data_IF_385719652916
#
_entry.id   IF_385719652916
#
_cell.length_a   1.000
_cell.length_b   1.000
_cell.length_c   1.000
_cell.angle_alpha   90.00
_cell.angle_beta   90.00
_cell.angle_gamma   90.00
#
_symmetry.space_group_name_H-M   'P 1'
#
loop_
_entity.id
_entity.type
_entity.pdbx_description
1 polymer ?
#
# COMPACT_ATOMS: atom_id res chain seq x y z
N UNK A 1 -16.70 -7.20 25.57
CA UNK A 1 -16.99 -8.32 24.47
C UNK A 1 -16.05 -8.70 23.73
N UNK A 2 -15.18 -9.60 23.70
CA UNK A 2 -13.99 -9.92 22.74
C UNK A 2 -14.58 -10.56 21.24
N UNK A 3 -13.99 -8.96 20.37
CA UNK A 3 -14.22 -9.29 18.86
C UNK A 3 -13.40 -10.35 18.29
N UNK A 4 -14.15 -11.03 17.28
CA UNK A 4 -12.83 -12.19 16.40
C UNK A 4 -11.85 -10.87 15.62
N UNK A 5 -11.82 -9.62 15.94
CA UNK A 5 -11.33 -8.60 15.34
C UNK A 5 -10.05 -8.64 16.21
N UNK A 6 -10.21 -8.40 17.39
CA UNK A 6 -9.33 -8.26 18.70
C UNK A 6 -8.32 -9.97 18.71
N UNK A 7 -9.07 -10.84 18.32
CA UNK A 7 -7.88 -12.04 18.22
C UNK A 7 -7.43 -11.92 17.13
N UNK A 8 -7.37 -11.64 15.99
CA UNK A 8 -6.31 -11.63 14.53
C UNK A 8 -5.47 -10.31 15.06
N UNK A 9 -5.58 -9.41 15.82
CA UNK A 9 -4.52 -8.23 16.08
C UNK A 9 -3.53 -9.07 17.29
N UNK A 10 -4.36 -9.77 18.09
CA UNK A 10 -3.58 -10.68 19.43
C UNK A 10 -2.61 -12.13 18.81
N UNK A 11 -3.42 -12.43 17.81
CA UNK A 11 -2.22 -13.43 17.18
C UNK A 11 -1.18 -12.67 16.49
N UNK A 12 -1.28 -11.77 15.88
CA UNK A 12 -0.29 -11.07 14.77
C UNK A 12 0.57 -10.51 16.02
N UNK A 13 0.49 -10.44 16.86
CA UNK A 13 1.05 -9.74 18.36
C UNK A 13 2.08 -10.51 18.75
N UNK A 14 1.27 -11.75 18.88
CA UNK A 14 1.78 -13.09 19.72
C UNK A 14 2.81 -14.16 18.49
N UNK A 15 2.84 -13.57 17.13
CA UNK A 15 3.53 -14.30 16.09
C UNK A 15 4.68 -13.45 16.34
N UNK A 16 4.86 -11.98 16.54
CA UNK A 16 6.11 -11.36 16.27
C UNK A 16 6.92 -11.55 18.00
N UNK A 17 5.99 -11.25 18.89
CA UNK A 17 6.62 -11.77 19.91
C UNK A 17 6.77 -13.27 20.52
N UNK A 18 6.81 -14.08 20.28
CA UNK A 18 6.97 -15.47 20.54
C UNK A 18 7.97 -16.53 19.12
N UNK A 19 7.65 -15.78 18.12
CA UNK A 19 8.32 -16.37 16.96
C UNK A 19 9.93 -15.99 16.74
N UNK A 20 10.59 -15.64 18.07
CA UNK A 20 11.89 -15.81 18.47
C UNK A 20 12.51 -16.54 19.99
N UNK A 21 11.28 -16.78 20.93
CA UNK A 21 11.78 -16.85 21.99
C UNK A 21 11.02 -18.15 22.34
N UNK A 22 10.57 -19.08 22.36
CA UNK A 22 9.71 -20.36 22.94
C UNK A 22 10.09 -21.33 22.12
N UNK A 23 9.98 -21.69 20.79
CA UNK A 23 9.75 -22.46 19.84
C UNK A 23 11.55 -22.76 19.75
N UNK A 24 12.23 -21.99 19.38
CA UNK A 24 13.57 -22.07 19.07
C UNK A 24 14.91 -22.51 19.71
N UNK A 25 15.13 -22.53 21.11
CA UNK A 25 16.08 -22.69 21.58
C UNK A 25 16.49 -24.36 21.83
N UNK A 26 15.64 -25.63 21.45
CA UNK A 26 15.57 -26.57 21.80
C UNK A 26 15.57 -27.42 20.88
N UNK A 27 15.78 -26.90 19.48
CA UNK A 27 15.13 -27.42 17.84
C UNK A 27 16.83 -27.19 17.08
N UNK A 28 17.57 -25.71 17.58
CA UNK A 28 18.40 -25.41 16.60
C UNK A 28 19.44 -26.92 15.90
N UNK A 29 19.43 -27.67 14.82
CA UNK A 29 20.41 -28.08 14.38
C UNK A 29 21.95 -27.42 14.48
N UNK A 30 22.48 -28.39 15.73
CA UNK A 30 24.16 -28.26 15.87
C UNK A 30 25.08 -28.24 14.72
N UNK A 31 25.53 -26.69 14.67
CA UNK A 31 26.05 -26.49 13.21
C UNK A 31 26.23 -25.83 12.21
N UNK A 32 24.70 -25.30 12.32
CA UNK A 32 24.36 -24.29 11.28
C UNK A 32 24.10 -22.93 11.83
N UNK A 33 25.06 -22.20 11.42
CA UNK A 33 25.29 -20.61 11.87
C UNK A 33 24.04 -20.02 12.60
N UNK A 34 24.00 -19.75 13.74
CA UNK A 34 22.68 -19.35 14.57
C UNK A 34 21.84 -18.53 13.30
N UNK A 35 22.43 -17.69 12.90
CA UNK A 35 21.21 -16.59 12.46
C UNK A 35 20.63 -17.08 10.92
N UNK A 36 20.80 -18.12 10.41
CA UNK A 36 20.39 -18.26 8.74
C UNK A 36 18.98 -19.87 9.55
N UNK A 37 19.93 -20.14 10.64
CA UNK A 37 18.72 -21.37 11.44
C UNK A 37 17.34 -20.62 11.88
N UNK A 38 17.71 -18.99 12.10
CA UNK A 38 16.82 -18.55 12.89
C UNK A 38 15.49 -17.75 12.11
N UNK A 39 16.13 -17.22 11.13
CA UNK A 39 15.68 -17.06 9.22
C UNK A 39 14.53 -17.93 9.00
N UNK A 40 15.43 -19.28 8.85
CA UNK A 40 15.01 -20.42 8.89
C UNK A 40 13.44 -20.83 9.12
N UNK A 41 13.54 -20.85 10.53
CA UNK A 41 12.78 -20.63 11.62
C UNK A 41 10.97 -19.82 11.64
N UNK A 42 11.96 -18.49 11.70
CA UNK A 42 11.01 -17.45 11.81
C UNK A 42 10.35 -17.65 10.32
N UNK A 43 10.67 -17.77 8.85
CA UNK A 43 9.89 -18.43 7.96
C UNK A 43 8.92 -19.23 8.05
N UNK A 44 9.41 -20.23 8.49
CA UNK A 44 8.68 -21.22 8.47
C UNK A 44 7.21 -21.23 9.71
N UNK A 45 7.60 -20.49 10.82
CA UNK A 45 6.43 -20.12 11.50
C UNK A 45 5.32 -19.06 10.67
N UNK A 46 6.38 -18.09 10.43
CA UNK A 46 5.21 -17.04 9.62
C UNK A 46 4.00 -17.80 8.38
N UNK A 47 4.99 -18.96 7.84
CA UNK A 47 4.20 -19.63 7.06
C UNK A 47 2.97 -20.41 7.77
N UNK A 48 3.35 -21.42 8.40
CA UNK A 48 2.01 -21.79 9.50
C UNK A 48 0.89 -20.66 9.86
N UNK A 49 1.43 -19.71 9.88
CA UNK A 49 0.53 -18.68 10.64
C UNK A 49 -0.49 -17.80 9.84
N UNK A 50 0.16 -17.58 8.38
CA UNK A 50 -0.38 -17.18 7.24
C UNK A 50 -1.53 -17.73 6.64
N UNK A 51 -1.55 -19.50 6.92
CA UNK A 51 -2.58 -20.14 6.39
C UNK A 51 -3.43 -20.27 7.49
N UNK A 52 -3.72 -19.82 8.83
CA UNK A 52 -4.47 -19.38 9.73
C UNK A 52 -5.12 -18.49 9.53
N UNK A 53 -4.14 -16.79 9.20
CA UNK A 53 -4.94 -15.80 8.82
C UNK A 53 -5.99 -16.16 7.41
N UNK A 54 -5.01 -16.54 6.46
CA UNK A 54 -6.20 -16.71 5.00
C UNK A 54 -7.39 -17.65 5.39
N UNK A 55 -7.29 -18.56 6.13
CA UNK A 55 -8.80 -19.23 6.83
C UNK A 55 -10.05 -18.12 7.32
N UNK A 56 -9.15 -17.55 8.44
CA UNK A 56 -9.97 -17.02 9.22
C UNK A 56 -10.91 -16.08 8.36
N UNK A 57 -9.63 -14.90 7.26
CA UNK A 57 -10.22 -14.34 6.45
C UNK A 57 -11.48 -15.22 5.75
N UNK A 58 -11.43 -16.31 5.08
CA UNK A 58 -12.19 -16.73 4.22
C UNK A 58 -13.49 -17.09 5.00
N UNK A 59 -13.17 -17.51 6.10
CA UNK A 59 -14.82 -17.87 7.00
C UNK A 59 -15.70 -16.52 7.81
N UNK A 60 -14.66 -15.45 7.80
CA UNK A 60 -15.24 -13.93 8.31
C UNK A 60 -15.75 -13.67 6.79
N UNK A 61 -15.58 -13.70 5.47
CA UNK A 61 -15.91 -13.68 4.33
C UNK A 61 -16.96 -13.75 3.49
N UNK A 62 -16.78 -15.35 4.30
CA UNK A 62 -18.51 -16.40 4.08
C UNK A 62 -19.26 -16.00 5.15
N UNK A 63 -19.18 -15.49 6.12
CA UNK A 63 -20.45 -15.34 7.26
C UNK A 63 -21.22 -13.63 6.84
N UNK A 64 -19.97 -12.58 6.84
CA UNK A 64 -20.44 -11.22 5.79
C UNK A 64 -21.26 -11.78 4.62
N UNK A 65 -20.72 -12.47 3.62
CA UNK A 65 -21.74 -12.59 2.37
C UNK A 65 -22.71 -13.36 2.30
N UNK A 66 -23.11 -14.03 3.52
CA UNK A 66 -24.53 -14.44 3.78
C UNK A 66 -25.05 -13.81 4.84
N UNK A 67 -24.65 -12.63 5.44
CA UNK A 67 -25.26 -12.05 6.09
C UNK A 67 -26.19 -10.95 5.13
N UNK A 68 -25.27 -10.76 4.41
CA UNK A 68 -25.72 -9.59 3.04
C UNK A 68 -26.75 -10.89 2.27
N UNK A 69 -26.63 -12.24 2.22
CA UNK A 69 -27.52 -12.39 1.74
C UNK A 69 -29.23 -12.88 2.11
N UNK A 70 -29.09 -13.09 3.68
CA UNK A 70 -30.26 -12.81 4.60
C UNK A 70 -30.51 -11.26 4.51
N UNK A 71 -29.71 -10.31 4.84
CA UNK A 71 -30.54 -8.91 4.55
C UNK A 71 -30.92 -8.80 3.62
N UNK A 72 -30.67 -8.98 1.94
CA UNK A 72 -31.15 -9.00 0.83
C UNK A 72 -32.36 -9.24 0.74
N UNK A 73 -32.66 -10.77 1.29
CA UNK A 73 -33.97 -11.31 1.53
C UNK A 73 -35.08 -10.98 2.53
N UNK A 74 -34.90 -10.34 3.85
CA UNK A 74 -35.38 -10.18 5.04
C UNK A 74 -35.37 -9.06 5.53
N UNK A 75 -34.93 -7.79 4.38
CA UNK A 75 -34.90 -6.41 4.92
C UNK A 75 -36.28 -5.69 4.05
N UNK A 76 -37.12 -6.27 4.24
CA UNK A 76 -38.96 -5.42 4.02
C UNK A 76 -38.81 -4.43 3.91
N UNK A 77 -39.05 -3.95 5.08
CA UNK A 77 -38.89 -2.34 5.68
C UNK A 77 -37.40 -1.77 5.79
N UNK A 78 -37.54 -0.42 5.54
CA UNK A 78 -36.18 0.27 5.74
C UNK A 78 -35.81 0.51 7.38
N UNK A 79 -34.41 0.06 6.99
CA UNK A 79 -33.89 0.29 8.72
C UNK A 79 -32.79 1.84 8.22
N UNK A 80 -33.00 2.73 9.42
CA UNK A 80 -32.21 3.59 9.35
C UNK A 80 -30.72 3.16 9.73
N UNK A 81 -29.68 3.52 9.13
CA UNK A 81 -28.62 3.40 9.81
C UNK A 81 -27.56 4.74 9.72
N UNK A 82 -26.69 5.05 11.05
CA UNK A 82 -26.33 5.93 11.77
C UNK A 82 -24.60 6.13 10.83
N UNK A 83 -24.19 6.95 10.02
CA UNK A 83 -22.79 7.15 10.43
C UNK A 83 -22.45 8.00 10.55
N UNK A 84 -21.40 8.10 11.19
CA UNK A 84 -20.42 9.68 11.63
C UNK A 84 -19.45 9.94 10.67
N UNK A 85 -19.80 10.73 9.87
CA UNK A 85 -18.85 11.32 9.18
C UNK A 85 -18.28 12.60 9.88
N UNK A 86 -16.78 13.19 9.95
CA UNK A 86 -16.50 13.68 10.49
C UNK A 86 -17.22 14.52 12.05
N UNK A 87 -17.69 13.65 12.47
CA UNK A 87 -18.27 13.66 14.10
C UNK A 87 -19.59 14.40 13.98
N UNK A 88 -19.90 14.69 12.47
CA UNK A 88 -21.72 14.71 12.50
C UNK A 88 -22.55 12.98 11.99
N UNK A 89 -23.49 12.92 12.83
CA UNK A 89 -24.04 11.86 12.13
C UNK A 89 -25.05 11.85 11.10
N UNK A 90 -24.93 11.56 10.38
CA UNK A 90 -25.37 11.27 8.77
C UNK A 90 -26.33 9.82 9.22
N UNK A 91 -27.82 9.99 8.04
CA UNK A 91 -28.73 8.68 8.68
C UNK A 91 -28.97 8.42 7.07
N UNK A 92 -29.08 7.05 6.87
CA UNK A 92 -29.47 6.76 5.67
C UNK A 92 -30.30 5.69 5.46
N UNK A 93 -31.24 5.08 4.60
CA UNK A 93 -32.53 4.32 4.91
C UNK A 93 -31.59 3.07 3.95
N UNK A 94 -31.54 2.15 4.64
CA UNK A 94 -31.38 0.82 3.78
C UNK A 94 -32.77 -0.54 3.62
N UNK A 95 -32.55 -1.01 2.41
CA UNK A 95 -33.37 -1.86 2.35
C UNK A 95 -32.97 -2.99 1.52
N UNK A 96 -33.91 -4.22 1.41
CA UNK A 96 -32.97 -5.38 0.40
C UNK A 96 -34.07 -5.50 -0.55
N UNK A 97 -32.93 -5.85 -1.49
CA UNK A 97 -33.52 -6.01 -3.31
C UNK A 97 -35.04 -6.83 -3.36
N UNK A 98 -35.15 -7.43 -2.34
CA UNK A 98 -36.73 -8.38 -2.46
C UNK A 98 -37.65 -7.13 -1.97
N UNK A 99 -37.49 -6.63 -0.52
CA UNK A 99 -37.97 -5.38 -0.28
C UNK A 99 -38.41 -4.23 -1.19
N UNK A 100 -37.84 -3.92 -2.10
CA UNK A 100 -37.43 -3.17 -3.39
C UNK A 100 -38.58 -3.98 -4.05
N UNK A 101 -38.10 -4.59 -4.81
CA UNK A 101 -39.33 -5.90 -6.21
C UNK A 101 -40.82 -5.38 -5.34
N UNK A 102 -41.32 -6.27 -4.44
CA UNK A 102 -41.93 -6.16 -4.11
C UNK A 102 -43.49 -4.75 -3.50
N UNK A 103 -42.49 -3.89 -3.13
CA UNK A 103 -43.00 -2.55 -3.02
C UNK A 103 -43.39 -2.14 -4.40
N UNK A 104 -42.30 -2.31 -5.70
CA UNK A 104 -42.78 -1.91 -6.99
C UNK A 104 -43.68 -2.52 -7.48
N UNK A 105 -44.22 -3.60 -7.20
CA UNK A 105 -45.38 -4.78 -7.41
C UNK A 105 -46.87 -4.01 -6.78
N UNK A 106 -46.35 -2.95 -5.76
CA UNK A 106 -47.65 -2.64 -4.94
C UNK A 106 -47.80 -1.01 -5.44
N UNK A 107 -46.93 -0.54 -6.40
CA UNK A 107 -46.98 0.85 -6.76
C UNK A 107 -46.60 1.79 -5.81
N UNK A 108 -46.28 1.58 -4.77
CA UNK A 108 -45.50 2.46 -3.85
C UNK A 108 -43.99 3.21 -3.82
N UNK A 109 -44.15 3.09 -5.52
CA UNK A 109 -42.37 3.75 -5.88
C UNK A 109 -41.90 4.67 -5.42
N UNK A 110 -42.72 5.86 -4.78
CA UNK A 110 -42.12 6.78 -4.37
C UNK A 110 -41.71 6.41 -2.97
N UNK A 111 -41.84 5.46 -2.49
CA UNK A 111 -41.47 5.45 -1.19
C UNK A 111 -39.26 5.21 -0.93
N UNK A 112 -39.46 4.95 -2.54
CA UNK A 112 -38.09 4.27 -2.57
C UNK A 112 -36.62 5.40 -2.96
N UNK A 113 -37.08 6.73 -2.95
CA UNK A 113 -36.58 7.78 -2.70
C UNK A 113 -35.02 7.99 -1.84
N UNK A 114 -34.15 7.68 -2.19
CA UNK A 114 -32.32 8.33 -0.82
C UNK A 114 -32.64 6.80 -0.07
N UNK A 115 -32.89 5.60 -0.21
CA UNK A 115 -33.10 4.82 -0.02
C UNK A 115 -32.11 3.74 -0.78
N UNK A 116 -31.22 3.02 0.41
CA UNK A 116 -29.75 2.59 -0.28
C UNK A 116 -29.99 0.78 -0.37
N UNK A 117 -30.48 0.21 -1.85
CA UNK A 117 -30.19 -1.07 -1.63
C UNK A 117 -29.13 -2.04 -1.28
N UNK A 118 -29.73 -3.24 -0.73
CA UNK A 118 -28.87 -4.01 -0.31
C UNK A 118 -28.92 -5.32 -1.23
N UNK A 119 -28.13 -5.50 -2.14
CA UNK A 119 -27.83 -6.74 -2.96
C UNK A 119 -26.91 -7.95 -2.83
N UNK A 120 -27.78 -8.94 -3.33
CA UNK A 120 -27.18 -10.04 -2.85
C UNK A 120 -25.52 -9.88 -3.36
N UNK A 121 -25.48 -9.52 -4.91
CA UNK A 121 -24.49 -9.88 -5.41
C UNK A 121 -23.15 -8.93 -4.94
N UNK A 122 -23.29 -8.19 -4.21
CA UNK A 122 -22.26 -7.36 -3.05
C UNK A 122 -21.01 -8.62 -2.62
N UNK A 123 -19.73 -8.04 -3.02
CA UNK A 123 -18.85 -8.94 -2.22
C UNK A 123 -18.03 -8.45 -1.27
N UNK A 124 -17.53 -9.41 -0.31
CA UNK A 124 -16.52 -8.74 0.90
C UNK A 124 -15.33 -8.73 0.26
N UNK A 125 -14.55 -8.11 0.43
CA UNK A 125 -13.16 -7.67 0.18
C UNK A 125 -12.67 -7.61 2.02
N UNK A 126 -11.41 -8.98 2.55
CA UNK A 126 -10.83 -8.40 3.70
C UNK A 126 -9.60 -8.03 3.44
N UNK A 127 -8.98 -7.00 3.66
CA UNK A 127 -7.90 -6.57 3.87
C UNK A 127 -7.06 -6.12 5.33
N UNK A 128 -6.10 -7.57 5.43
CA UNK A 128 -5.51 -7.32 6.94
C UNK A 128 -4.72 -6.16 6.56
N UNK A 129 -4.73 -4.89 6.88
CA UNK A 129 -3.13 -4.15 7.25
C UNK A 129 -2.35 -4.28 8.08
N UNK A 130 -1.23 -4.73 8.14
CA UNK A 130 -0.15 -5.11 8.40
C UNK A 130 0.01 -4.04 10.04
N UNK A 131 -0.51 -4.33 10.92
CA UNK A 131 -1.14 -3.66 12.30
C UNK A 131 0.21 -3.04 12.35
N UNK A 132 1.49 -3.33 12.00
CA UNK A 132 2.98 -2.85 12.04
C UNK A 132 3.08 -1.18 11.77
N UNK A 133 2.07 -0.85 10.58
CA UNK A 133 1.73 0.53 9.84
C UNK A 133 1.54 1.33 10.88
N UNK A 134 0.65 0.93 12.22
CA UNK A 134 0.38 1.72 13.19
C UNK A 134 0.95 1.58 14.47
N UNK A 135 2.08 0.79 14.76
CA UNK A 135 2.93 1.10 15.61
C UNK A 135 3.91 1.76 15.67
N UNK A 136 4.47 2.04 16.58
CA UNK A 136 5.60 3.29 16.27
C UNK A 136 7.10 2.32 15.82
N UNK A 137 7.06 1.01 16.13
CA UNK A 137 8.20 0.41 15.36
C UNK A 137 7.86 0.00 13.73
N UNK A 138 6.55 -0.53 13.46
CA UNK A 138 6.03 -0.59 12.26
C UNK A 138 6.14 1.00 11.31
N UNK A 139 5.74 2.05 11.65
CA UNK A 139 5.37 3.26 11.19
C UNK A 139 7.75 3.67 10.92
N UNK A 140 8.63 3.41 11.80
CA UNK A 140 9.72 3.90 11.76
C UNK A 140 10.08 2.74 10.73
N UNK A 141 10.20 1.41 11.02
CA UNK A 141 10.42 0.74 9.52
C UNK A 141 10.02 0.90 8.32
N UNK A 142 9.03 1.14 8.06
CA UNK A 142 8.49 1.22 6.69
C UNK A 142 8.75 2.56 6.36
N UNK A 143 9.11 3.81 7.14
CA UNK A 143 9.47 5.38 6.88
C UNK A 143 11.28 5.20 6.86
N UNK A 144 11.85 3.86 7.40
CA UNK A 144 13.34 3.78 6.59
C UNK A 144 13.12 2.72 5.30
N UNK A 145 12.14 1.92 4.92
CA UNK A 145 12.01 1.59 3.66
C UNK A 145 12.29 2.94 2.55
N UNK A 146 10.95 4.03 2.90
CA UNK A 146 10.73 4.75 2.13
C UNK A 146 12.11 5.78 1.90
N UNK A 147 12.74 6.15 3.11
CA UNK A 147 13.82 6.92 3.43
C UNK A 147 14.94 6.47 2.60
N UNK A 148 15.07 5.19 2.42
CA UNK A 148 16.06 4.09 1.76
C UNK A 148 15.81 4.49 -0.37
N UNK A 149 14.72 3.86 -0.22
CA UNK A 149 14.30 4.40 -1.50
C UNK A 149 15.02 5.31 -2.26
N UNK A 150 13.93 6.86 -1.57
CA UNK A 150 14.23 8.05 -2.06
C UNK A 150 15.63 9.05 -2.14
N UNK A 151 16.46 8.25 -1.06
CA UNK A 151 17.91 8.23 -0.88
C UNK A 151 18.74 7.75 -1.90
N UNK A 152 18.08 6.61 -2.77
CA UNK A 152 19.17 6.13 -3.41
C UNK A 152 18.63 6.42 -5.15
N UNK A 153 16.88 7.22 -5.10
CA UNK A 153 16.84 8.53 -6.06
C UNK A 153 17.79 9.23 -5.88
N UNK A 154 17.68 10.25 -5.18
CA UNK A 154 18.11 11.30 -5.07
C UNK A 154 20.22 11.45 -5.30
N UNK A 155 20.52 10.36 -4.95
CA UNK A 155 21.99 9.89 -5.74
C UNK A 155 21.86 9.82 -6.97
N UNK A 156 20.73 9.66 -7.61
CA UNK A 156 20.98 9.95 -9.26
C UNK A 156 20.42 11.27 -10.00
N UNK A 157 19.92 11.88 -8.91
CA UNK A 157 19.62 13.06 -9.36
C UNK A 157 17.83 12.91 -9.90
N UNK A 158 17.31 11.67 -9.71
CA UNK A 158 15.90 12.01 -9.80
C UNK A 158 14.69 12.39 -9.17
N UNK A 159 15.24 13.24 -7.87
CA UNK A 159 14.13 13.66 -6.96
C UNK A 159 14.70 15.60 -6.71
N UNK A 160 13.44 16.00 -6.79
CA UNK A 160 14.03 17.13 -6.06
C UNK A 160 14.16 17.57 -4.34
N UNK A 161 15.15 18.25 -4.51
CA UNK A 161 15.39 18.63 -2.93
C UNK A 161 13.91 19.04 -2.29
N UNK A 162 13.58 19.60 -2.51
CA UNK A 162 11.93 19.25 -1.62
C UNK A 162 11.61 18.29 -1.15
N UNK A 163 11.44 17.36 -1.95
CA UNK A 163 10.82 16.03 -1.45
C UNK A 163 11.78 15.11 -0.59
N UNK A 164 12.71 15.64 -0.68
CA UNK A 164 13.61 14.89 0.23
C UNK A 164 14.25 15.71 1.58
N UNK A 165 13.46 16.83 1.33
CA UNK A 165 13.36 17.55 2.53
C UNK A 165 12.43 17.15 3.81
N UNK A 166 11.13 16.89 2.96
CA UNK A 166 9.92 16.42 3.52
C UNK A 166 9.98 15.36 3.79
N UNK A 167 10.64 14.36 3.36
CA UNK A 167 11.15 12.92 3.70
C UNK A 167 11.99 12.85 5.02
N UNK A 168 12.71 13.56 4.78
CA UNK A 168 13.69 14.18 6.47
C UNK A 168 13.04 14.26 7.29
N UNK A 169 12.07 15.36 7.27
CA UNK A 169 11.47 15.76 8.14
C UNK A 169 10.27 14.80 8.82
N UNK A 170 9.37 13.79 7.91
CA UNK A 170 8.80 12.68 8.34
C UNK A 170 9.67 11.65 8.60
N UNK A 171 10.74 11.77 8.78
CA UNK A 171 11.28 10.60 9.40
C UNK A 171 11.89 11.29 11.06
N UNK A 172 12.20 12.43 11.00
CA UNK A 172 12.58 13.18 12.49
C UNK A 172 11.00 12.99 13.10
N UNK A 173 10.34 13.27 12.56
CA UNK A 173 9.00 13.37 13.04
C UNK A 173 8.74 11.82 13.58
N UNK A 174 8.30 10.87 12.70
CA UNK A 174 8.11 9.08 13.00
C UNK A 174 9.57 8.70 14.08
N UNK A 175 10.68 9.24 14.34
CA UNK A 175 11.01 8.83 15.16
C UNK A 175 11.17 9.84 16.25
N UNK A 176 10.13 10.24 16.63
CA UNK A 176 10.40 11.51 17.38
C UNK A 176 11.89 12.17 18.38
N UNK A 177 12.68 12.25 17.18
CA UNK A 177 14.21 12.75 17.39
C UNK A 177 13.71 14.20 17.69
N UNK A 178 14.37 15.22 18.72
CA UNK A 178 14.21 16.42 19.83
C UNK A 178 13.39 17.72 18.36
N UNK A 179 13.25 19.03 18.97
CA UNK A 179 12.66 19.86 17.91
C UNK A 179 13.28 20.51 16.68
N UNK A 180 12.85 19.42 15.86
CA UNK A 180 12.56 19.40 14.44
C UNK A 180 12.90 20.84 13.78
N UNK A 181 12.40 21.90 14.27
CA UNK A 181 12.77 23.12 14.24
C UNK A 181 13.92 23.97 13.86
N UNK A 182 14.71 23.40 15.10
CA UNK A 182 16.04 24.26 14.85
C UNK A 182 16.97 23.52 13.51
N UNK A 183 16.48 22.38 13.86
CA UNK A 183 16.95 21.79 12.20
C UNK A 183 16.77 21.80 11.03
N UNK A 184 15.31 22.19 10.76
CA UNK A 184 14.50 22.76 9.80
C UNK A 184 15.14 24.36 9.51
N UNK A 185 15.18 25.08 10.26
CA UNK A 185 15.68 26.55 9.97
C UNK A 185 16.95 26.38 9.40
N UNK A 186 17.99 25.54 9.46
CA UNK A 186 19.22 25.40 8.86
C UNK A 186 18.81 24.62 7.21
N UNK A 187 17.82 24.01 6.81
CA UNK A 187 17.68 23.68 5.70
C UNK A 187 16.98 25.08 5.42
N UNK A 188 16.55 25.89 5.99
CA UNK A 188 15.59 27.22 4.96
C UNK A 188 16.34 28.07 4.52
N UNK A 189 17.77 28.12 5.26
CA UNK A 189 18.44 29.17 4.21
C UNK A 189 18.37 29.27 3.04
N UNK A 190 18.38 30.45 2.13
CA UNK A 190 17.75 30.79 0.82
C UNK A 190 19.28 30.36 0.48
N UNK A 191 20.54 30.53 1.04
CA UNK A 191 22.16 29.84 -0.13
C UNK A 191 21.84 28.56 -1.12
N UNK A 192 21.59 27.95 -1.27
CA UNK A 192 21.28 26.77 -1.85
C UNK A 192 22.85 26.02 -1.17
N UNK A 193 22.02 24.96 -0.81
CA UNK A 193 23.07 23.94 -0.53
C UNK A 193 24.55 23.35 -0.72
N UNK A 194 25.34 24.59 0.13
CA UNK A 194 26.97 24.63 -0.01
C UNK A 194 27.64 23.05 -0.14
N UNK A 195 28.66 23.09 -0.40
CA UNK A 195 28.94 21.20 -0.25
C UNK A 195 29.02 21.20 1.02
N UNK A 196 29.16 21.95 1.96
CA UNK A 196 29.44 21.73 3.60
C UNK A 196 27.78 21.17 3.96
N UNK A 197 27.48 22.00 3.68
CA UNK A 197 25.66 22.02 4.41
C UNK A 197 25.50 20.25 3.75
N UNK A 198 25.57 20.24 2.40
CA UNK A 198 25.31 18.89 1.73
C UNK A 198 26.01 17.40 2.23
N UNK A 199 27.53 17.94 3.39
CA UNK A 199 28.78 17.16 3.71
C UNK A 199 27.71 16.77 4.90
N UNK A 200 27.04 18.16 5.66
CA UNK A 200 26.63 17.92 7.22
C UNK A 200 25.38 17.17 7.09
N UNK A 201 24.41 17.74 6.23
CA UNK A 201 23.24 16.64 6.26
C UNK A 201 23.56 15.55 5.86
N UNK A 202 24.35 14.61 5.00
CA UNK A 202 25.38 13.34 5.20
C UNK A 202 25.44 12.93 6.45
N UNK A 203 26.26 13.75 6.98
CA UNK A 203 26.82 13.17 8.15
C UNK A 203 25.52 13.07 9.30
N UNK A 204 24.41 13.68 9.17
CA UNK A 204 23.30 13.78 10.23
C UNK A 204 22.29 12.72 9.65
N UNK A 205 22.16 12.31 8.51
CA UNK A 205 21.78 11.32 8.55
C UNK A 205 22.80 9.80 8.72
N UNK A 206 23.65 10.12 8.66
CA UNK A 206 24.59 8.84 8.72
C UNK A 206 24.43 7.99 10.41
N UNK A 207 24.17 9.82 11.51
CA UNK A 207 24.00 9.77 12.61
C UNK A 207 23.05 9.32 13.54
N UNK A 208 21.73 9.63 12.50
CA UNK A 208 20.25 9.30 12.57
C UNK A 208 20.44 7.92 12.33
N UNK A 209 20.74 7.17 11.60
CA UNK A 209 21.05 5.77 11.11
C UNK A 209 21.74 5.50 12.30
N UNK A 210 23.15 6.06 12.31
CA UNK A 210 23.75 5.07 13.61
C UNK A 210 23.18 5.01 14.71
N UNK A 211 22.71 5.99 15.61
CA UNK A 211 21.63 5.35 16.19
C UNK A 211 20.67 5.29 16.43
N UNK A 212 19.70 4.79 15.02
CA UNK A 212 18.72 3.57 14.69
C UNK A 212 19.81 2.42 15.01
N UNK A 213 20.60 1.99 14.51
CA UNK A 213 21.76 0.77 14.59
C UNK A 213 21.96 0.55 16.03
N UNK A 214 22.42 1.91 16.83
CA UNK A 214 22.75 1.31 18.26
C UNK A 214 21.75 0.96 19.23
N UNK A 215 20.50 1.54 18.65
CA UNK A 215 19.08 1.65 19.32
C UNK A 215 18.58 0.15 19.12
N UNK A 216 19.70 -0.64 18.25
CA UNK A 216 18.72 -2.17 18.21
C UNK A 216 17.61 -2.24 16.95
N UNK A 217 17.08 -1.01 16.10
CA UNK A 217 16.52 -0.87 14.94
C UNK A 217 16.75 -1.82 13.97
N UNK A 218 18.26 -1.78 13.87
CA UNK A 218 19.09 -2.61 12.72
C UNK A 218 19.51 -3.95 13.69
N UNK A 219 19.37 -4.97 13.06
CA UNK A 219 20.44 -6.28 13.36
C UNK A 219 21.42 -6.20 12.95
N UNK A 220 22.42 -5.76 13.56
CA UNK A 220 24.18 -5.64 12.96
C UNK A 220 24.78 -6.89 11.98
N UNK A 221 24.02 -7.76 11.78
CA UNK A 221 24.07 -8.72 10.63
C UNK A 221 23.15 -7.85 9.51
N UNK A 222 22.60 -6.90 9.41
CA UNK A 222 21.99 -6.79 7.77
C UNK A 222 23.11 -5.98 7.47
N UNK A 223 24.36 -5.29 7.41
CA UNK A 223 25.48 -4.76 6.84
C UNK A 223 26.68 -6.02 6.19
N UNK A 224 26.09 -7.73 6.54
CA UNK A 224 26.56 -8.55 5.49
C UNK A 224 25.15 -9.06 4.53
N UNK A 225 23.96 -8.73 4.75
CA UNK A 225 22.89 -8.80 4.34
C UNK A 225 22.68 -8.04 3.06
N UNK A 226 23.17 -6.88 3.04
CA UNK A 226 23.15 -5.42 2.51
C UNK A 226 24.40 -5.88 1.41
N UNK A 227 25.56 -6.69 2.00
CA UNK A 227 27.04 -6.75 1.05
C UNK A 227 26.63 -7.87 0.58
N UNK A 228 26.03 -8.76 0.93
CA UNK A 228 25.19 -10.31 0.24
C UNK A 228 24.38 -9.84 -0.97
N UNK A 229 23.41 -9.13 -0.55
CA UNK A 229 22.09 -8.71 -1.15
C UNK A 229 23.08 -7.83 -2.59
N UNK A 230 23.84 -6.62 -2.27
CA UNK A 230 24.60 -6.08 -3.23
C UNK A 230 25.18 -7.15 -3.72
N UNK A 231 25.46 -8.04 -3.61
CA UNK A 231 26.96 -8.58 -4.61
C UNK A 231 25.91 -9.85 -5.05
N UNK A 232 24.43 -10.08 -4.62
CA UNK A 232 23.60 -11.53 -5.01
C UNK A 232 22.91 -10.20 -6.42
N UNK A 233 22.60 -9.06 -6.55
CA UNK A 233 22.16 -7.95 -7.87
C UNK A 233 23.18 -7.92 -8.58
N UNK A 234 25.02 -7.41 -8.04
CA UNK A 234 25.32 -7.05 -8.57
C UNK A 234 25.47 -8.50 -10.01
N UNK A 235 25.92 -9.57 -9.17
CA UNK A 235 26.06 -11.29 -10.01
C UNK A 235 24.62 -11.80 -10.92
N UNK A 236 23.30 -10.60 -10.31
CA UNK A 236 22.39 -11.32 -10.90
C UNK A 236 22.19 -10.15 -12.45
N UNK A 237 22.70 -9.17 -12.34
CA UNK A 237 22.95 -8.33 -13.25
C UNK A 237 23.86 -8.49 -14.25
N UNK A 238 25.05 -9.06 -13.81
CA UNK A 238 26.48 -9.44 -14.76
C UNK A 238 25.97 -10.98 -15.32
N UNK A 239 25.00 -11.88 -14.57
CA UNK A 239 24.56 -12.80 -15.89
C UNK A 239 23.25 -12.64 -16.12
N UNK A 240 22.77 -11.86 -15.67
CA UNK A 240 21.78 -10.83 -17.25
C UNK A 240 22.01 -10.49 -18.45
N UNK A 241 23.42 -9.75 -17.98
CA UNK A 241 24.33 -9.33 -18.63
C UNK A 241 24.95 -10.23 -19.70
N UNK A 242 25.37 -11.68 -19.34
CA UNK A 242 26.40 -12.74 -20.10
C UNK A 242 25.28 -13.51 -20.73
N UNK A 243 23.87 -13.49 -20.33
CA UNK A 243 22.65 -14.04 -20.67
C UNK A 243 21.68 -13.11 -21.79
N UNK A 244 22.78 -12.27 -22.51
CA UNK A 244 22.34 -11.46 -23.62
C UNK A 244 20.87 -10.79 -23.47
N UNK A 245 20.18 -10.69 -22.26
CA UNK A 245 19.28 -9.88 -21.55
C UNK A 245 19.40 -8.14 -21.82
N UNK A 246 20.59 -7.47 -22.18
CA UNK A 246 20.67 -6.24 -22.26
C UNK A 246 20.97 -6.01 -23.70
N UNK A 247 21.12 -6.82 -24.55
CA UNK A 247 21.73 -6.63 -26.26
C UNK A 247 20.89 -6.81 -27.23
N UNK A 248 20.12 -5.68 -27.24
CA UNK A 248 19.28 -5.69 -28.40
C UNK A 248 18.17 -4.81 -27.84
N UNK A 249 17.85 -3.35 -28.09
CA UNK A 249 16.42 -2.63 -28.97
C UNK A 249 16.55 -3.52 -30.02
N UNK A 250 15.03 -4.16 -29.52
CA UNK A 250 14.26 -4.62 -30.73
C UNK A 250 13.77 -3.27 -31.23
N UNK A 251 14.11 -2.57 -32.55
CA UNK A 251 13.48 -1.52 -33.97
C UNK A 251 12.21 -1.82 -33.77
N UNK A 252 11.25 -1.02 -33.02
CA UNK A 252 9.67 -1.06 -33.34
C UNK A 252 9.35 -1.08 -35.05
N UNK A 253 9.08 -2.49 -35.00
CA UNK A 253 7.89 -2.93 -36.23
C UNK A 253 6.71 -1.43 -36.22
N UNK A 254 7.63 -0.87 -37.92
CA UNK A 254 6.03 0.51 -37.71
C UNK A 254 5.13 -0.15 -38.48
N UNK A 255 4.03 -0.78 -37.76
CA UNK A 255 2.94 -0.73 -38.19
C UNK A 255 2.57 0.31 -38.56
N UNK A 256 1.60 0.28 -39.97
CA UNK A 256 0.66 1.13 -40.58
C UNK A 256 -0.26 1.54 -40.28
N UNK A 257 -0.44 2.64 -39.52
CA UNK A 257 -1.78 2.94 -39.39
C UNK A 257 -2.62 3.49 -40.85
N UNK A 258 -3.32 2.86 -41.04
CA UNK A 258 -4.08 3.51 -42.05
C UNK A 258 -5.50 4.46 -41.77
N UNK A 259 -5.28 5.49 -42.19
CA UNK A 259 -5.87 6.32 -41.98
C UNK A 259 -6.88 6.87 -42.41
N UNK A 260 -8.48 6.51 -42.14
CA UNK A 260 -9.40 6.28 -43.34
C UNK A 260 -9.96 7.81 -42.55
N UNK A 261 -9.89 8.63 -43.61
CA UNK A 261 -10.47 10.31 -43.63
C UNK A 261 -12.43 9.96 -43.74
N UNK A 262 -12.76 10.14 -43.03
CA UNK A 262 -14.49 10.32 -43.62
C UNK A 262 -14.60 11.94 -43.63
N UNK A 263 -14.56 12.50 -44.50
CA UNK A 263 -15.17 13.93 -44.29
C UNK A 263 -16.55 13.85 -44.18
N UNK A 264 -17.67 14.28 -43.64
CA UNK A 264 -19.21 14.55 -43.69
C UNK A 264 -19.18 16.30 -43.67
N UNK A 265 -19.68 16.66 -44.92
CA UNK A 265 -20.07 17.81 -44.89
C UNK A 265 -21.21 18.01 -45.24
N UNK A 266 -21.79 18.76 -43.97
CA UNK A 266 -23.21 19.09 -43.76
C UNK A 266 -23.36 20.59 -44.51
N UNK A 267 -24.03 21.29 -45.27
CA UNK A 267 -24.46 22.30 -45.79
C UNK A 267 -25.66 22.47 -44.38
N UNK A 268 -25.26 23.78 -43.58
CA UNK A 268 -26.20 24.84 -43.58
C UNK A 268 -26.64 26.07 -44.43
N UNK A 269 -28.27 25.96 -44.35
CA UNK A 269 -28.53 27.41 -45.28
C UNK A 269 -28.15 28.33 -45.02
N UNK A 270 -28.02 28.46 -43.91
CA UNK A 270 -27.11 29.67 -43.19
C UNK A 270 -25.90 30.35 -43.11
N UNK A 271 -25.00 31.04 -43.68
CA UNK A 271 -24.05 31.02 -44.03
C UNK A 271 -23.26 31.44 -43.27
N UNK A 272 -22.87 30.68 -42.15
CA UNK A 272 -22.10 30.22 -40.78
C UNK A 272 -21.13 29.20 -40.93
N UNK A 273 -20.06 29.57 -40.67
CA UNK A 273 -18.91 29.07 -40.33
C UNK A 273 -18.54 27.46 -39.27
N UNK A 274 -19.02 26.25 -40.63
CA UNK A 274 -18.66 25.40 -40.36
C UNK A 274 -17.32 24.66 -39.22
N UNK A 275 -17.39 24.07 -37.85
CA UNK A 275 -16.50 23.54 -37.01
C UNK A 275 -15.85 22.02 -37.66
N UNK A 276 -14.98 21.81 -38.39
CA UNK A 276 -14.33 20.17 -38.75
C UNK A 276 -13.89 19.71 -36.79
N UNK A 277 -14.90 18.73 -36.66
CA UNK A 277 -14.05 17.43 -35.86
C UNK A 277 -13.53 16.59 -36.15
N UNK A 278 -12.33 16.22 -35.98
CA UNK A 278 -11.79 14.96 -36.31
C UNK A 278 -11.93 14.09 -34.95
N UNK A 279 -12.72 12.85 -35.31
CA UNK A 279 -12.54 11.77 -34.00
C UNK A 279 -11.52 10.61 -34.76
N UNK A 280 -10.72 10.15 -33.92
CA UNK A 280 -9.46 8.99 -33.76
C UNK A 280 -10.40 7.85 -33.15
N UNK A 281 -10.49 6.83 -33.59
CA UNK A 281 -10.88 5.48 -32.94
C UNK A 281 -10.16 4.93 -33.56
N UNK A 282 -9.50 4.10 -31.66
CA UNK A 282 -8.03 3.44 -31.13
C UNK A 282 -8.81 1.83 -31.15
N UNK A 283 -9.08 1.10 -32.11
CA UNK A 283 -9.23 -0.16 -31.80
C UNK A 283 -8.35 -0.98 -31.27
N UNK A 284 -8.60 -1.32 -29.87
CA UNK A 284 -7.82 -2.42 -28.65
C UNK A 284 -8.73 -3.80 -29.36
#
# INVERSE_FOLDING_TARGET
TNTPFLMMDVLTSLIEEQGVTTSALGKLPKGVKAGIAIESLKASEFANLFIAIKQIKKTIQGISEKMIDIADNHFINKQTIMRLEKGEPDYFDVIGQAGIDARKDIDEADSLEGVIPIKKEYKVDIEVQSGLGYTEEGKKAAMMEIANYFLGLAKEGLVQPEVVKVMIQSLMETFKFGPTEEMMEALDAPTGLNQEQEAKMKLMIIEVLKDAKQAGLFDPDEEKHLAITKAGSIQAIADAKKAGAFDKPEEPEQGEQEVERIEKVEQGKDGRKTTTQTKTKVKT
#
